data_IF_310336857917
#
_entry.id   IF_310336857917
#
_cell.length_a   1.000
_cell.length_b   1.000
_cell.length_c   1.000
_cell.angle_alpha   90.00
_cell.angle_beta   90.00
_cell.angle_gamma   90.00
#
_symmetry.space_group_name_H-M   'P 1'
#
loop_
_entity.id
_entity.type
_entity.pdbx_description
1 polymer ?
#
# COMPACT_ATOMS: atom_id res chain seq x y z
N UNK A 1 -29.04 56.64 22.92
CA UNK A 1 -28.97 56.15 24.08
C UNK A 1 -30.02 55.23 24.38
N UNK A 2 -29.36 54.20 25.37
CA UNK A 2 -30.00 53.30 26.09
C UNK A 2 -29.88 51.78 25.30
N UNK A 3 -28.34 50.98 26.71
CA UNK A 3 -27.79 49.90 26.77
C UNK A 3 -28.49 49.60 27.54
N UNK A 4 -28.86 47.87 27.02
CA UNK A 4 -29.83 46.76 27.43
C UNK A 4 -28.96 46.03 27.64
N UNK A 5 -28.69 45.81 29.58
CA UNK A 5 -27.85 44.46 29.97
C UNK A 5 -28.59 43.26 30.05
N UNK A 6 -27.54 42.57 30.56
CA UNK A 6 -27.92 40.87 30.96
C UNK A 6 -27.97 39.58 29.76
N UNK A 7 -26.66 38.79 30.35
CA UNK A 7 -26.53 37.36 30.65
C UNK A 7 -25.32 37.71 31.35
N UNK A 8 -25.21 37.38 32.28
CA UNK A 8 -24.12 36.82 32.85
C UNK A 8 -24.47 35.51 33.70
N UNK A 9 -24.52 34.21 33.52
CA UNK A 9 -24.32 33.45 34.43
C UNK A 9 -23.79 32.21 33.91
N UNK A 10 -21.79 32.02 34.40
CA UNK A 10 -21.41 30.81 34.28
C UNK A 10 -22.29 29.41 34.18
N UNK A 11 -21.75 28.54 32.96
CA UNK A 11 -21.26 27.28 32.66
C UNK A 11 -19.99 27.67 32.65
N UNK A 12 -19.02 27.14 33.69
CA UNK A 12 -17.56 26.61 33.72
C UNK A 12 -17.83 25.50 32.80
N UNK A 13 -16.86 25.64 31.13
CA UNK A 13 -16.56 24.54 30.39
C UNK A 13 -15.31 24.33 31.11
N UNK A 14 -15.15 23.25 31.72
CA UNK A 14 -13.91 22.61 32.42
C UNK A 14 -13.44 22.37 30.83
N UNK A 15 -12.06 23.16 30.75
CA UNK A 15 -11.13 23.45 29.80
C UNK A 15 -9.81 22.48 30.32
N UNK A 16 -10.62 21.06 30.82
CA UNK A 16 -9.30 19.93 30.76
C UNK A 16 -8.25 19.94 29.27
N UNK A 17 -7.59 20.35 29.33
CA UNK A 17 -6.27 20.09 28.43
C UNK A 17 -5.94 18.51 28.27
N UNK A 18 -6.94 17.48 28.00
CA UNK A 18 -6.40 16.26 27.80
C UNK A 18 -5.57 16.20 26.12
N UNK A 19 -4.99 17.35 25.90
CA UNK A 19 -4.34 16.85 25.12
C UNK A 19 -2.78 15.95 25.20
N UNK A 20 -3.14 14.60 24.77
CA UNK A 20 -1.88 13.96 25.33
C UNK A 20 -0.40 14.71 24.37
N UNK A 21 0.46 14.56 24.94
CA UNK A 21 1.98 15.35 24.89
C UNK A 21 2.78 14.06 24.23
N UNK A 22 2.41 14.26 23.21
CA UNK A 22 3.52 12.99 22.32
C UNK A 22 5.04 13.31 22.17
N UNK A 23 5.38 14.20 23.00
CA UNK A 23 6.86 14.45 23.51
C UNK A 23 6.97 13.46 24.19
N UNK A 24 6.45 13.47 25.44
CA UNK A 24 6.53 12.27 26.45
C UNK A 24 6.73 11.20 26.26
N UNK A 25 6.05 10.68 25.28
CA UNK A 25 6.32 9.40 24.23
C UNK A 25 7.26 8.85 23.54
N UNK A 26 7.97 10.49 23.18
CA UNK A 26 9.66 9.79 22.58
C UNK A 26 10.64 9.82 23.61
N UNK A 27 10.47 10.37 24.71
CA UNK A 27 12.03 9.93 25.55
C UNK A 27 11.66 8.82 26.11
N UNK A 28 10.56 7.62 26.18
CA UNK A 28 10.79 6.52 27.08
C UNK A 28 10.87 5.44 25.55
N UNK A 29 10.94 5.87 24.08
CA UNK A 29 11.20 5.47 22.88
C UNK A 29 12.83 5.67 22.94
N UNK A 30 13.13 6.88 22.94
CA UNK A 30 14.80 7.43 22.78
C UNK A 30 15.57 6.94 23.94
N UNK A 31 15.02 6.50 25.36
CA UNK A 31 15.82 6.11 26.47
C UNK A 31 15.86 3.79 25.98
N UNK A 32 15.09 3.62 25.21
CA UNK A 32 15.81 2.18 24.20
C UNK A 32 16.55 2.07 23.43
N UNK A 33 16.53 3.11 22.61
CA UNK A 33 17.33 2.90 21.27
C UNK A 33 18.36 4.11 21.39
N UNK A 34 19.76 3.99 21.41
CA UNK A 34 20.59 4.82 21.68
C UNK A 34 20.99 5.69 20.36
N UNK A 35 20.22 6.55 19.83
CA UNK A 35 20.06 7.42 18.76
C UNK A 35 21.16 8.25 18.90
N UNK A 36 22.71 8.11 18.02
CA UNK A 36 23.72 8.80 17.84
C UNK A 36 23.08 10.81 17.45
N UNK A 37 22.78 11.42 17.83
CA UNK A 37 22.42 12.68 17.69
C UNK A 37 23.76 13.55 17.69
N UNK A 38 23.68 13.71 15.90
CA UNK A 38 25.09 14.61 15.54
C UNK A 38 24.05 14.87 14.19
N UNK A 39 23.48 15.93 14.26
CA UNK A 39 23.19 16.99 13.28
C UNK A 39 22.38 18.48 13.97
N UNK A 40 23.00 19.40 14.25
CA UNK A 40 22.80 20.74 14.71
C UNK A 40 21.94 21.53 13.32
N UNK A 41 20.78 22.32 13.60
CA UNK A 41 20.24 22.53 12.92
C UNK A 41 21.17 24.20 12.69
N UNK A 42 21.25 24.80 11.51
CA UNK A 42 21.60 26.23 11.50
C UNK A 42 21.52 26.28 10.15
N UNK A 43 21.16 27.44 9.48
CA UNK A 43 20.95 27.92 8.23
C UNK A 43 20.87 27.44 6.64
N UNK A 44 19.45 27.92 6.75
CA UNK A 44 18.67 28.03 5.54
C UNK A 44 19.76 28.42 4.06
N UNK A 45 19.73 27.85 3.24
CA UNK A 45 20.36 28.01 1.64
C UNK A 45 20.34 27.02 1.17
N UNK A 46 19.62 26.55 -0.67
CA UNK A 46 19.15 26.09 -1.28
C UNK A 46 20.63 25.50 -1.82
N UNK A 47 21.19 24.16 -1.37
CA UNK A 47 21.91 23.12 -2.24
C UNK A 47 21.73 22.30 -2.90
N UNK A 48 21.55 22.44 -4.14
CA UNK A 48 21.60 21.44 -5.25
C UNK A 48 22.80 20.60 -5.13
N UNK A 49 22.39 18.96 -4.87
CA UNK A 49 23.44 18.29 -4.60
C UNK A 49 24.25 18.05 -6.04
N UNK A 50 25.95 18.79 -5.83
CA UNK A 50 27.02 18.59 -6.36
C UNK A 50 26.98 16.65 -7.29
N UNK A 51 26.91 16.84 -8.39
CA UNK A 51 27.10 15.27 -9.28
C UNK A 51 28.33 15.02 -8.99
N UNK A 52 28.85 13.84 -7.86
CA UNK A 52 29.97 13.21 -7.54
C UNK A 52 30.37 12.40 -9.32
N UNK A 53 31.20 12.57 -10.11
CA UNK A 53 31.62 11.82 -11.14
C UNK A 53 32.30 10.82 -10.58
N UNK A 54 31.30 9.17 -10.32
CA UNK A 54 31.89 8.36 -10.37
C UNK A 54 33.16 7.93 -11.56
N UNK A 55 34.45 7.68 -11.22
CA UNK A 55 35.19 6.69 -12.69
C UNK A 55 34.41 5.90 -13.12
N UNK A 56 34.25 5.52 -13.97
CA UNK A 56 34.08 4.66 -14.78
C UNK A 56 35.55 3.92 -15.03
N UNK A 57 35.45 2.25 -14.54
CA UNK A 57 36.40 1.77 -14.44
C UNK A 57 36.18 0.61 -15.79
N UNK A 58 36.23 0.71 -17.06
CA UNK A 58 36.13 0.13 -18.29
C UNK A 58 36.87 -1.21 -17.73
N UNK A 59 36.15 -2.53 -17.16
CA UNK A 59 36.38 -3.63 -17.11
C UNK A 59 36.60 -4.10 -18.64
N UNK A 60 37.08 -4.20 -19.61
CA UNK A 60 37.21 -5.41 -20.65
C UNK A 60 36.64 -6.86 -20.10
N UNK A 61 35.30 -7.06 -20.11
CA UNK A 61 35.39 -8.86 -20.91
C UNK A 61 34.33 -9.15 -21.92
N UNK A 62 35.21 -8.97 -23.09
CA UNK A 62 34.42 -10.14 -24.34
C UNK A 62 34.41 -11.09 -23.96
N UNK A 63 33.14 -11.85 -23.46
CA UNK A 63 32.43 -13.10 -24.32
C UNK A 63 31.21 -12.99 -23.84
N UNK A 64 30.30 -13.60 -24.63
CA UNK A 64 28.97 -14.53 -24.94
C UNK A 64 27.87 -13.14 -24.77
N UNK A 65 27.75 -12.56 -25.96
CA UNK A 65 26.76 -11.67 -26.17
C UNK A 65 26.09 -12.65 -27.31
N UNK A 66 25.19 -13.22 -26.10
CA UNK A 66 23.84 -13.63 -26.87
C UNK A 66 23.10 -12.77 -27.80
N UNK A 67 22.88 -13.59 -29.21
CA UNK A 67 22.02 -12.44 -30.22
C UNK A 67 20.55 -11.52 -29.65
N UNK A 68 20.93 -10.23 -29.20
CA UNK A 68 19.61 -9.88 -29.16
C UNK A 68 19.03 -9.44 -30.20
N UNK A 69 17.87 -10.15 -30.63
CA UNK A 69 17.17 -9.78 -31.59
C UNK A 69 16.69 -8.57 -31.66
N UNK A 70 17.32 -7.50 -32.71
CA UNK A 70 17.14 -6.46 -33.06
C UNK A 70 15.40 -6.23 -32.88
N UNK A 71 14.76 -4.58 -32.66
CA UNK A 71 13.44 -4.50 -32.92
C UNK A 71 13.19 -4.15 -34.14
N UNK A 72 12.05 -5.14 -34.33
CA UNK A 72 11.46 -4.72 -35.56
C UNK A 72 10.06 -4.34 -36.06
N UNK A 73 9.99 -3.57 -37.20
CA UNK A 73 8.79 -3.22 -37.42
C UNK A 73 7.46 -4.65 -37.27
N UNK A 74 6.55 -3.95 -37.03
CA UNK A 74 5.13 -4.86 -36.68
C UNK A 74 4.38 -4.44 -37.26
N UNK A 75 3.97 -3.03 -37.48
CA UNK A 75 2.76 -2.11 -37.38
C UNK A 75 1.66 -3.22 -37.60
N UNK A 76 1.97 -3.39 -39.28
CA UNK A 76 0.83 -3.91 -40.54
C UNK A 76 0.87 -5.63 -40.01
N UNK A 77 1.51 -5.73 -39.11
CA UNK A 77 1.76 -7.73 -38.62
C UNK A 77 0.76 -7.72 -37.93
N UNK A 78 0.43 -9.02 -37.85
CA UNK A 78 -0.72 -9.65 -36.70
C UNK A 78 0.29 -10.59 -35.89
N UNK A 79 1.56 -10.27 -35.59
CA UNK A 79 2.57 -11.38 -34.88
C UNK A 79 2.27 -11.36 -33.38
N UNK A 80 1.91 -12.38 -33.36
CA UNK A 80 1.54 -12.90 -31.53
C UNK A 80 2.50 -13.29 -31.07
N UNK A 81 2.88 -12.70 -29.23
CA UNK A 81 3.48 -12.80 -28.71
C UNK A 81 3.33 -14.52 -28.06
N UNK A 82 4.36 -15.47 -28.08
CA UNK A 82 4.07 -16.65 -27.40
C UNK A 82 3.55 -16.85 -26.55
N UNK A 83 2.11 -17.42 -25.47
CA UNK A 83 1.63 -17.69 -25.15
C UNK A 83 1.57 -18.53 -23.88
N UNK A 84 1.97 -18.45 -22.69
CA UNK A 84 2.01 -19.41 -21.72
C UNK A 84 0.39 -19.61 -21.02
N UNK A 85 -0.21 -21.07 -21.45
CA UNK A 85 -1.38 -21.32 -20.77
C UNK A 85 -1.38 -20.85 -19.62
N UNK A 86 -2.67 -20.06 -19.09
CA UNK A 86 -2.64 -19.68 -17.76
C UNK A 86 -2.81 -21.71 -16.77
N UNK A 87 -2.40 -21.64 -15.72
CA UNK A 87 -2.75 -22.69 -14.93
C UNK A 87 -2.35 -23.02 -13.92
N UNK A 88 -2.87 -23.36 -12.52
CA UNK A 88 -2.84 -22.98 -11.60
C UNK A 88 -3.15 -24.28 -10.96
N UNK A 89 -3.29 -25.64 -11.77
CA UNK A 89 -3.50 -26.99 -10.81
C UNK A 89 -2.47 -27.37 -10.55
N UNK A 90 -3.22 -28.25 -9.07
CA UNK A 90 -4.22 -28.66 -8.65
C UNK A 90 -5.29 -27.70 -8.18
N UNK A 91 -5.03 -26.57 -7.92
CA UNK A 91 -5.60 -24.99 -7.53
C UNK A 91 -6.88 -25.42 -8.64
N UNK A 92 -8.09 -23.97 -7.41
CA UNK A 92 -9.10 -23.27 -8.26
C UNK A 92 -9.22 -22.13 -7.91
N UNK A 93 -9.49 -21.20 -8.73
CA UNK A 93 -9.48 -20.01 -8.79
C UNK A 93 -10.64 -19.63 -7.76
N UNK A 94 -10.75 -18.50 -6.95
CA UNK A 94 -11.51 -17.85 -6.09
C UNK A 94 -11.32 -18.29 -4.34
N UNK A 95 -12.50 -18.08 -3.90
CA UNK A 95 -12.69 -17.88 -2.17
C UNK A 95 -12.31 -19.55 -1.38
N UNK A 96 -10.79 -19.85 -1.15
CA UNK A 96 -10.73 -21.12 -0.32
C UNK A 96 -11.47 -20.94 0.92
N UNK A 97 -12.38 -20.69 1.24
CA UNK A 97 -13.15 -20.08 1.97
C UNK A 97 -13.73 -21.57 2.34
N UNK A 98 -14.09 -22.10 3.68
CA UNK A 98 -15.06 -23.03 3.96
C UNK A 98 -16.55 -23.36 4.16
N UNK A 99 -17.27 -23.56 3.68
CA UNK A 99 -18.70 -23.97 3.20
C UNK A 99 -19.60 -23.33 3.94
N UNK A 100 -19.34 -23.31 5.61
CA UNK A 100 -20.00 -23.52 6.86
C UNK A 100 -19.95 -21.82 6.82
N UNK A 101 -19.16 -21.21 6.36
CA UNK A 101 -18.94 -19.39 6.54
C UNK A 101 -19.48 -18.70 5.76
N UNK A 102 -21.42 -18.50 6.09
CA UNK A 102 -21.95 -17.64 5.31
C UNK A 102 -22.51 -16.30 5.88
N UNK A 103 -22.22 -15.94 7.52
CA UNK A 103 -22.37 -14.53 8.18
C UNK A 103 -21.52 -13.87 7.83
N UNK A 104 -21.51 -12.43 7.65
CA UNK A 104 -20.46 -11.48 7.40
C UNK A 104 -19.21 -11.31 8.37
N UNK A 105 -19.43 -11.28 9.92
CA UNK A 105 -18.77 -11.58 10.54
C UNK A 105 -17.93 -12.57 10.48
N UNK A 106 -18.20 -13.94 10.13
CA UNK A 106 -17.45 -14.94 10.16
C UNK A 106 -16.42 -14.73 9.45
N UNK A 107 -16.29 -14.30 7.86
CA UNK A 107 -15.84 -13.66 6.68
C UNK A 107 -14.59 -12.29 7.32
N UNK A 108 -14.94 -11.73 8.42
CA UNK A 108 -14.91 -10.40 9.20
C UNK A 108 -13.31 -11.53 10.04
N UNK A 109 -14.12 -12.25 10.47
CA UNK A 109 -13.03 -13.71 11.82
C UNK A 109 -11.72 -14.76 10.85
N UNK A 110 -12.51 -14.85 9.72
CA UNK A 110 -11.15 -15.44 9.07
C UNK A 110 -9.48 -14.40 8.81
N UNK A 111 -9.87 -13.19 8.87
CA UNK A 111 -8.74 -12.08 9.16
C UNK A 111 -8.34 -11.57 10.51
N UNK A 112 -9.26 -11.09 11.38
CA UNK A 112 -9.52 -10.91 12.68
C UNK A 112 -9.64 -12.11 13.60
N UNK A 113 -8.99 -12.94 13.71
CA UNK A 113 -9.22 -14.30 14.32
C UNK A 113 -9.04 -13.97 16.04
N UNK A 114 -9.57 -14.96 16.43
CA UNK A 114 -9.72 -15.09 17.93
C UNK A 114 -8.51 -14.87 18.70
N UNK A 115 -7.55 -15.90 18.01
CA UNK A 115 -6.56 -16.20 18.26
C UNK A 115 -5.59 -14.51 18.16
N UNK A 116 -5.35 -14.09 17.56
CA UNK A 116 -4.79 -12.52 17.22
C UNK A 116 -5.56 -11.74 18.05
N UNK A 117 -7.23 -11.54 18.23
CA UNK A 117 -7.74 -10.44 19.22
C UNK A 117 -6.68 -11.10 20.58
N UNK A 118 -6.91 -12.08 21.03
CA UNK A 118 -6.36 -12.63 22.50
C UNK A 118 -4.54 -11.79 22.31
N UNK A 119 -3.72 -12.20 21.18
CA UNK A 119 -2.62 -11.83 21.42
C UNK A 119 -2.33 -9.89 21.63
N UNK A 120 -2.92 -9.24 20.58
CA UNK A 120 -3.24 -8.12 20.88
C UNK A 120 -4.07 -7.36 22.75
N UNK A 121 -4.71 -8.06 22.86
CA UNK A 121 -5.67 -7.67 24.04
C UNK A 121 -4.53 -8.12 25.04
N UNK A 122 -3.54 -9.18 25.39
CA UNK A 122 -2.81 -9.45 26.15
C UNK A 122 -1.45 -8.35 25.88
N UNK A 123 -0.90 -8.21 24.88
CA UNK A 123 -0.09 -7.00 24.80
C UNK A 123 -0.69 -5.55 24.97
N UNK A 124 -1.83 -5.30 24.68
CA UNK A 124 -2.36 -4.02 25.43
C UNK A 124 -2.71 -3.45 26.88
N UNK A 125 -3.25 -5.16 27.24
CA UNK A 125 -3.26 -4.73 29.04
C UNK A 125 -1.36 -4.85 29.21
N UNK A 126 -0.84 -5.97 29.53
CA UNK A 126 0.67 -5.97 29.66
C UNK A 126 1.26 -4.05 29.31
N UNK A 127 0.93 -3.68 27.97
CA UNK A 127 1.13 -2.34 27.84
C UNK A 127 0.98 -1.26 28.70
N UNK A 128 -0.26 -1.20 29.15
CA UNK A 128 -0.74 -0.43 30.08
C UNK A 128 -0.38 -1.09 31.08
N UNK A 129 -0.30 -1.79 31.84
CA UNK A 129 0.12 -2.10 33.51
C UNK A 129 1.52 -1.38 33.32
N UNK A 130 2.30 -1.51 32.06
CA UNK A 130 3.92 -0.87 32.31
C UNK A 130 4.13 0.61 32.42
N UNK A 131 3.06 1.35 31.51
CA UNK A 131 2.80 2.74 31.56
C UNK A 131 2.56 2.94 33.19
N UNK A 132 0.99 2.74 33.23
CA UNK A 132 0.65 3.15 34.87
C UNK A 132 1.12 2.99 36.20
N UNK A 133 2.23 1.76 35.61
CA UNK A 133 3.81 1.58 36.66
C UNK A 133 4.91 2.57 37.13
N UNK A 134 5.28 3.10 35.83
CA UNK A 134 6.13 3.57 35.48
C UNK A 134 6.30 5.30 35.33
N UNK A 135 4.74 5.85 35.27
CA UNK A 135 3.96 7.27 34.73
C UNK A 135 3.85 7.81 36.10
N UNK A 136 4.33 8.86 36.55
CA UNK A 136 3.13 9.52 37.79
C UNK A 136 2.05 10.19 36.98
N UNK A 137 1.04 9.35 37.09
CA UNK A 137 -0.35 10.36 36.55
C UNK A 137 -1.08 11.10 37.53
N UNK A 138 -1.66 12.24 36.28
CA UNK A 138 -2.55 13.20 37.34
C UNK A 138 -3.74 12.38 37.94
N UNK A 139 -4.02 13.29 39.02
CA UNK A 139 -5.23 12.42 39.57
C UNK A 139 -6.70 12.47 39.00
N UNK A 140 -6.69 13.53 37.85
CA UNK A 140 -7.90 13.78 36.85
C UNK A 140 -7.49 12.95 35.62
N UNK A 141 -6.47 12.46 35.59
CA UNK A 141 -6.37 11.37 34.24
C UNK A 141 -7.33 10.23 33.53
N UNK A 142 -7.58 10.22 33.49
CA UNK A 142 -8.61 8.83 32.70
C UNK A 142 -7.98 7.67 32.84
N UNK A 143 -6.71 7.27 32.59
CA UNK A 143 -5.85 6.26 32.91
C UNK A 143 -5.94 6.20 34.66
N UNK A 144 -6.37 6.58 35.69
CA UNK A 144 -6.75 5.97 36.85
C UNK A 144 -7.48 5.41 37.08
N UNK A 145 -8.70 5.09 36.16
CA UNK A 145 -9.70 3.83 36.54
C UNK A 145 -9.41 3.30 35.71
N UNK A 146 -8.08 3.01 35.22
CA UNK A 146 -7.84 2.13 34.21
C UNK A 146 -8.02 0.43 34.35
N UNK A 147 -8.89 -0.38 33.53
CA UNK A 147 -9.06 -1.80 33.65
C UNK A 147 -8.35 -2.71 32.70
N UNK A 148 -8.24 -3.60 32.77
CA UNK A 148 -7.66 -4.24 31.63
C UNK A 148 -9.10 -4.57 30.81
N UNK A 149 -8.63 -4.46 29.20
CA UNK A 149 -9.68 -4.66 28.41
C UNK A 149 -9.96 -6.24 28.21
N UNK A 150 -11.32 -6.42 27.91
CA UNK A 150 -11.96 -8.23 27.97
C UNK A 150 -11.97 -8.40 26.29
N UNK A 151 -12.45 -10.07 25.90
CA UNK A 151 -12.15 -9.85 24.77
C UNK A 151 -13.95 -9.66 24.17
N UNK A 152 -15.04 -9.59 24.90
CA UNK A 152 -16.04 -8.90 24.57
C UNK A 152 -16.04 -7.42 23.98
N UNK A 153 -15.84 -6.79 24.95
CA UNK A 153 -14.88 -5.61 24.73
C UNK A 153 -14.58 -4.91 23.82
N UNK A 154 -13.01 -5.81 23.36
CA UNK A 154 -12.56 -5.69 22.31
C UNK A 154 -13.01 -5.53 20.75
N UNK A 155 -14.08 -6.73 20.96
CA UNK A 155 -14.84 -6.73 19.97
C UNK A 155 -15.68 -5.65 19.69
N UNK A 156 -16.56 -5.58 20.55
CA UNK A 156 -17.33 -4.01 20.72
C UNK A 156 -16.18 -2.56 20.38
N UNK A 157 -15.44 -2.67 20.73
CA UNK A 157 -14.36 -1.78 19.97
C UNK A 157 -14.33 -1.46 19.35
N UNK A 158 -13.88 -2.57 18.17
CA UNK A 158 -13.79 -2.75 16.59
C UNK A 158 -14.63 -2.33 15.91
N UNK A 159 -16.04 -3.02 16.18
CA UNK A 159 -16.85 -2.55 16.07
C UNK A 159 -17.38 -1.22 15.65
N UNK A 160 -17.07 -0.71 16.87
CA UNK A 160 -17.28 0.70 17.21
C UNK A 160 -16.28 1.66 15.77
N UNK A 161 -15.01 1.00 15.92
CA UNK A 161 -14.12 1.29 14.72
C UNK A 161 -14.28 1.12 13.13
N UNK A 162 -15.17 0.32 12.84
CA UNK A 162 -15.73 -0.24 11.39
C UNK A 162 -16.64 0.90 11.60
N UNK A 163 -17.94 1.54 12.30
CA UNK A 163 -18.99 2.19 12.38
C UNK A 163 -18.28 3.68 12.23
N UNK A 164 -17.32 3.97 12.42
CA UNK A 164 -16.61 5.63 12.42
C UNK A 164 -16.39 5.68 11.19
N UNK A 165 -15.62 4.22 10.34
CA UNK A 165 -15.37 4.43 8.81
C UNK A 165 -17.00 4.48 8.36
N UNK A 166 -17.70 4.26 8.52
CA UNK A 166 -18.96 4.55 7.78
C UNK A 166 -19.59 5.96 7.92
N UNK A 167 -19.76 6.32 9.28
CA UNK A 167 -20.21 7.43 9.23
C UNK A 167 -19.02 8.61 10.11
N UNK A 168 -18.54 9.26 9.23
CA UNK A 168 -17.36 9.98 9.52
C UNK A 168 -17.62 11.45 10.32
N UNK A 169 -16.94 11.77 11.56
CA UNK A 169 -17.37 12.98 12.27
C UNK A 169 -16.60 13.71 12.11
N UNK A 170 -16.98 15.35 11.94
CA UNK A 170 -15.33 16.16 12.30
C UNK A 170 -14.24 16.17 12.69
N UNK A 171 -15.09 15.60 14.26
CA UNK A 171 -13.64 14.82 14.94
C UNK A 171 -13.86 13.92 16.45
N UNK A 172 -12.78 13.54 16.82
CA UNK A 172 -13.16 11.80 17.55
C UNK A 172 -14.46 12.75 18.86
N UNK A 173 -14.33 13.49 19.68
CA UNK A 173 -15.30 14.00 20.43
C UNK A 173 -16.78 13.66 20.10
N UNK A 174 -17.44 14.22 18.50
CA UNK A 174 -18.14 14.45 17.97
C UNK A 174 -19.27 12.96 18.28
N UNK A 175 -18.73 11.93 18.06
CA UNK A 175 -18.61 10.87 18.12
C UNK A 175 -19.84 10.31 19.99
N UNK A 176 -19.56 11.46 20.62
CA UNK A 176 -20.24 10.99 22.26
C UNK A 176 -20.87 12.47 22.78
N UNK A 177 -21.09 13.16 21.61
CA UNK A 177 -22.10 14.20 21.76
C UNK A 177 -23.28 13.94 22.43
N UNK A 178 -23.78 14.60 23.57
CA UNK A 178 -25.21 14.50 23.99
C UNK A 178 -26.22 15.67 23.59
N UNK A 179 -25.60 16.11 22.34
CA UNK A 179 -26.92 17.36 21.82
C UNK A 179 -27.28 16.35 20.80
N UNK A 180 -28.86 16.73 20.87
CA UNK A 180 -29.96 15.73 20.90
C UNK A 180 -30.18 16.25 19.25
N UNK A 181 -29.65 17.31 18.34
CA UNK A 181 -29.45 17.41 17.50
C UNK A 181 -28.27 16.18 15.81
N UNK A 182 -27.27 16.01 17.22
CA UNK A 182 -26.35 15.78 16.47
C UNK A 182 -25.54 14.15 16.81
N UNK A 183 -26.83 14.00 18.01
CA UNK A 183 -26.20 12.40 19.09
C UNK A 183 -26.67 11.45 17.78
N UNK A 184 -25.79 10.23 17.92
CA UNK A 184 -25.75 9.33 17.56
C UNK A 184 -25.70 7.56 18.70
N UNK A 185 -26.96 7.54 19.28
CA UNK A 185 -26.77 6.86 20.13
C UNK A 185 -26.36 5.64 20.03
N UNK A 186 -25.80 4.85 18.91
CA UNK A 186 -24.90 3.78 18.87
C UNK A 186 -23.54 3.63 19.71
N UNK A 187 -22.70 5.02 19.21
CA UNK A 187 -21.32 4.87 20.42
C UNK A 187 -21.10 5.45 21.36
N UNK A 188 -22.66 6.29 21.79
CA UNK A 188 -22.44 6.83 23.73
C UNK A 188 -23.20 5.03 23.93
N UNK A 189 -24.26 4.56 23.73
CA UNK A 189 -24.98 2.95 24.13
C UNK A 189 -23.55 2.02 24.63
N UNK A 190 -22.54 2.72 23.50
CA UNK A 190 -21.57 1.13 23.30
C UNK A 190 -20.30 0.99 24.49
N UNK A 191 -19.78 2.72 24.34
CA UNK A 191 -18.68 2.96 24.90
C UNK A 191 -19.15 4.43 25.97
N UNK A 192 -18.76 4.87 27.13
CA UNK A 192 -18.22 6.14 27.22
C UNK A 192 -17.14 6.73 26.15
N UNK A 193 -17.19 7.90 26.32
CA UNK A 193 -16.19 8.82 25.46
C UNK A 193 -14.38 8.15 26.53
N UNK A 194 -14.72 8.21 27.66
CA UNK A 194 -13.71 7.89 28.76
C UNK A 194 -13.29 6.44 28.24
N UNK A 195 -14.03 5.56 28.44
CA UNK A 195 -13.38 3.93 27.95
C UNK A 195 -13.29 3.90 26.82
N UNK A 196 -13.05 4.41 25.69
CA UNK A 196 -13.07 4.23 24.27
C UNK A 196 -11.89 4.80 24.15
N UNK A 197 -11.52 5.85 24.16
CA UNK A 197 -10.20 6.69 24.60
C UNK A 197 -9.30 5.82 25.40
N UNK A 198 -9.59 5.33 26.52
CA UNK A 198 -8.56 4.41 26.62
C UNK A 198 -8.02 3.59 26.39
N UNK A 199 -8.85 2.63 25.48
CA UNK A 199 -8.92 0.92 24.98
C UNK A 199 -7.55 1.70 23.60
N UNK A 200 -7.78 2.95 22.86
CA UNK A 200 -7.61 3.45 21.70
C UNK A 200 -6.54 4.06 22.12
N UNK A 201 -5.74 4.78 23.15
CA UNK A 201 -4.45 5.10 23.26
C UNK A 201 -3.50 4.07 23.74
N UNK A 202 -4.22 2.97 24.60
CA UNK A 202 -3.26 2.10 24.86
C UNK A 202 -3.27 0.62 24.04
N UNK A 203 -3.73 0.65 22.73
CA UNK A 203 -4.06 -0.39 22.05
C UNK A 203 -2.34 -0.61 21.58
N UNK A 204 -2.33 -1.41 21.58
CA UNK A 204 -0.57 -2.23 21.51
C UNK A 204 -0.57 -3.50 20.64
N UNK A 205 0.29 -3.56 20.11
CA UNK A 205 0.54 -4.81 19.13
C UNK A 205 2.13 -5.54 19.67
N UNK A 206 2.47 -6.73 19.15
CA UNK A 206 3.31 -7.62 19.52
C UNK A 206 4.62 -7.04 19.09
N UNK A 207 5.43 -6.13 19.47
CA UNK A 207 6.50 -6.14 18.61
C UNK A 207 7.78 -7.11 18.69
N UNK A 208 8.03 -7.09 17.21
CA UNK A 208 9.25 -8.04 16.81
C UNK A 208 10.32 -7.93 17.96
N UNK A 209 10.92 -9.09 18.24
CA UNK A 209 12.09 -8.87 19.56
C UNK A 209 13.25 -8.07 18.98
N UNK A 210 13.93 -7.11 19.56
CA UNK A 210 14.81 -6.25 19.34
C UNK A 210 16.39 -6.92 19.02
N UNK A 211 16.53 -7.84 20.14
CA UNK A 211 17.80 -8.67 19.81
C UNK A 211 17.37 -9.05 18.69
N UNK A 212 16.62 -9.72 17.65
CA UNK A 212 17.00 -10.54 16.80
C UNK A 212 16.67 -9.80 15.19
N UNK A 213 15.73 -8.40 15.41
CA UNK A 213 15.55 -7.73 14.54
C UNK A 213 16.05 -6.07 14.32
N UNK A 214 16.51 -5.58 13.92
CA UNK A 214 16.95 -4.38 13.40
C UNK A 214 15.98 -3.61 13.52
N UNK A 215 15.25 -3.28 14.29
CA UNK A 215 13.97 -2.41 14.28
C UNK A 215 14.44 -0.90 14.50
N UNK A 216 14.82 -0.42 12.88
CA UNK A 216 14.69 1.16 12.99
C UNK A 216 13.84 2.11 12.34
N UNK A 217 12.57 1.49 12.61
CA UNK A 217 11.35 2.30 12.20
C UNK A 217 10.34 2.09 13.41
N UNK A 218 9.58 3.14 13.18
CA UNK A 218 8.16 2.78 14.35
C UNK A 218 7.34 1.70 14.05
N UNK A 219 6.80 1.81 12.55
CA UNK A 219 6.36 0.75 11.68
C UNK A 219 6.62 -0.21 11.48
N UNK A 220 7.69 -0.95 11.93
CA UNK A 220 8.20 -2.30 12.28
C UNK A 220 7.72 -2.79 13.26
N UNK A 221 7.48 -2.07 14.34
CA UNK A 221 6.89 -2.81 15.19
C UNK A 221 5.50 -2.95 15.12
N UNK A 222 4.76 -3.12 13.93
CA UNK A 222 3.37 -3.30 13.59
C UNK A 222 3.87 -4.83 12.53
N UNK A 223 5.02 -5.17 12.08
CA UNK A 223 5.58 -5.61 10.66
C UNK A 223 5.10 -7.54 11.42
N UNK A 224 4.82 -7.37 12.28
CA UNK A 224 4.36 -9.10 13.05
C UNK A 224 2.93 -9.24 12.79
N UNK A 225 1.73 -8.46 12.87
CA UNK A 225 0.65 -7.77 12.60
C UNK A 225 0.31 -7.81 10.88
N UNK A 226 1.44 -7.29 10.34
CA UNK A 226 0.94 -6.98 8.93
C UNK A 226 1.25 -8.30 8.35
N UNK A 227 2.62 -9.13 8.51
CA UNK A 227 2.99 -10.13 8.25
C UNK A 227 1.53 -11.62 8.54
N UNK A 228 1.43 -10.98 9.22
CA UNK A 228 0.08 -12.14 9.76
C UNK A 228 -1.40 -11.62 8.67
N UNK A 229 -1.17 -10.41 8.77
CA UNK A 229 -2.76 -10.21 7.79
C UNK A 229 -2.30 -10.43 6.59
N UNK A 230 -1.27 -10.32 6.15
CA UNK A 230 -0.92 -10.98 4.45
C UNK A 230 -0.97 -12.25 4.29
N UNK A 231 -0.49 -12.95 5.33
CA UNK A 231 -0.54 -14.15 5.21
C UNK A 231 -2.10 -14.94 5.04
N UNK A 232 -3.04 -14.08 5.87
CA UNK A 232 -4.30 -14.63 5.61
C UNK A 232 -5.01 -13.69 4.16
N UNK A 233 -4.52 -12.81 3.89
CA UNK A 233 -4.83 -12.97 2.13
C UNK A 233 -4.45 -13.63 1.42
N UNK A 234 -3.41 -14.38 1.55
CA UNK A 234 -3.27 -15.48 0.36
C UNK A 234 -3.69 -16.89 1.06
N UNK A 235 -4.55 -17.11 1.82
CA UNK A 235 -4.74 -18.13 2.46
C UNK A 235 -6.45 -18.61 2.10
N UNK A 236 -7.10 -17.37 1.98
CA UNK A 236 -8.42 -17.19 1.37
C UNK A 236 -8.92 -17.21 0.23
N UNK A 237 -8.25 -16.88 -0.97
CA UNK A 237 -8.42 -16.61 -1.86
C UNK A 237 -7.01 -16.53 -2.95
N UNK A 238 -7.76 -17.24 -4.07
CA UNK A 238 -6.57 -17.61 -5.23
C UNK A 238 -7.13 -16.31 -6.58
N UNK A 239 -6.62 -15.55 -7.05
CA UNK A 239 -6.52 -14.51 -8.13
C UNK A 239 -6.72 -15.47 -9.49
N UNK A 240 -7.79 -14.75 -10.05
CA UNK A 240 -7.90 -15.30 -11.57
C UNK A 240 -6.59 -14.69 -12.74
N UNK A 241 -6.47 -15.73 -13.62
CA UNK A 241 -5.49 -15.09 -14.19
C UNK A 241 -4.78 -13.79 -14.79
N UNK A 242 -5.91 -12.38 -14.36
CA UNK A 242 -5.65 -11.19 -14.57
C UNK A 242 -5.21 -10.50 -13.37
N UNK A 243 -4.20 -10.24 -12.76
CA UNK A 243 -3.76 -9.75 -11.46
C UNK A 243 -2.85 -8.25 -11.56
N UNK A 244 -2.53 -7.46 -10.60
CA UNK A 244 -3.01 -5.79 -11.21
C UNK A 244 -1.46 -5.49 -9.77
N UNK A 245 -0.25 -5.05 -10.57
CA UNK A 245 0.35 -4.17 -9.28
C UNK A 245 0.60 -2.52 -9.48
N UNK A 246 0.08 -2.28 -8.18
CA UNK A 246 -0.08 -0.50 -7.97
C UNK A 246 -0.07 -0.56 -6.29
N UNK A 247 0.18 1.22 -6.20
CA UNK A 247 0.41 1.64 -4.53
C UNK A 247 -0.77 1.80 -4.10
N UNK A 248 -1.11 1.93 -3.30
CA UNK A 248 -1.90 2.64 -2.08
C UNK A 248 -1.21 3.34 -0.88
N UNK A 249 -1.87 4.26 -0.32
CA UNK A 249 -1.70 4.75 0.21
C UNK A 249 -2.81 4.95 1.19
N UNK A 250 -1.95 4.96 2.57
CA UNK A 250 -2.34 5.04 4.01
C UNK A 250 -2.44 6.19 4.78
N UNK A 251 -4.12 6.99 4.77
CA UNK A 251 -3.58 8.57 5.20
C UNK A 251 -2.57 8.65 5.89
N UNK A 252 -1.76 9.52 6.37
CA UNK A 252 -1.16 9.70 7.60
C UNK A 252 -0.50 10.86 7.62
N UNK A 253 -0.30 11.82 8.93
CA UNK A 253 0.48 12.93 8.76
C UNK A 253 1.61 12.93 10.06
N UNK A 254 1.44 11.83 10.76
CA UNK A 254 2.38 11.71 11.92
C UNK A 254 3.88 12.40 11.97
N UNK A 255 4.67 11.94 12.43
CA UNK A 255 6.11 12.14 12.63
C UNK A 255 6.97 11.10 12.00
N UNK A 256 6.85 10.36 10.72
CA UNK A 256 7.70 8.98 10.48
C UNK A 256 8.23 9.34 9.29
N UNK A 257 9.50 9.04 9.06
CA UNK A 257 10.92 9.31 8.27
C UNK A 257 10.10 9.19 6.89
N UNK A 258 9.64 8.06 6.96
CA UNK A 258 8.99 7.16 5.15
C UNK A 258 7.94 7.67 4.83
N UNK A 259 7.47 8.68 5.49
CA UNK A 259 5.91 9.89 4.78
C UNK A 259 6.00 9.76 3.59
N UNK A 260 5.25 9.66 2.67
CA UNK A 260 5.22 9.96 1.02
C UNK A 260 4.69 10.25 0.92
N UNK A 261 4.88 12.04 -0.22
CA UNK A 261 4.32 13.17 -0.63
C UNK A 261 4.16 12.88 -1.50
N UNK A 262 2.40 13.27 -2.21
CA UNK A 262 2.38 12.84 -4.05
C UNK A 262 1.21 13.83 -3.95
N UNK A 263 1.40 15.24 -4.67
CA UNK A 263 0.64 16.02 -4.63
C UNK A 263 -0.40 16.15 -5.58
N UNK A 264 -0.52 14.95 -6.62
CA UNK A 264 -1.09 14.53 -7.65
C UNK A 264 -2.55 13.53 -7.37
N UNK A 265 -2.29 13.20 -6.15
CA UNK A 265 -3.40 12.29 -5.61
C UNK A 265 -4.36 12.67 -4.47
N UNK A 266 -5.24 12.75 -4.41
CA UNK A 266 -6.81 13.23 -3.16
C UNK A 266 -5.65 13.07 -2.01
N UNK A 267 -5.27 11.82 -1.18
CA UNK A 267 -4.62 11.65 -0.50
C UNK A 267 -2.92 11.70 -0.30
N UNK A 268 -2.75 13.39 -0.14
CA UNK A 268 -1.58 13.71 -0.79
C UNK A 268 0.06 13.39 0.57
N UNK A 269 -0.20 12.72 1.85
CA UNK A 269 0.37 12.60 2.38
C UNK A 269 0.09 11.24 2.84
N UNK A 270 0.65 10.37 3.14
CA UNK A 270 0.61 9.07 3.87
C UNK A 270 1.64 7.49 3.87
N UNK A 271 1.07 6.70 4.29
CA UNK A 271 2.32 5.30 4.90
C UNK A 271 2.03 4.84 2.84
N UNK A 272 3.05 4.50 2.15
CA UNK A 272 2.95 3.65 0.75
C UNK A 272 2.97 2.56 1.05
N UNK A 273 1.98 1.61 0.36
CA UNK A 273 1.96 0.39 0.64
C UNK A 273 2.39 -0.05 -1.37
N UNK A 274 2.91 -1.18 -1.43
CA UNK A 274 2.58 -2.07 -2.75
C UNK A 274 1.93 -3.01 -2.82
N UNK A 275 1.00 -3.16 -3.57
CA UNK A 275 -0.75 -3.93 -3.25
C UNK A 275 -0.61 -4.82 -4.76
N UNK A 276 -0.27 -6.42 -4.55
CA UNK A 276 -0.61 -6.97 -5.77
C UNK A 276 -2.08 -7.77 -5.74
N UNK A 277 -2.97 -7.38 -6.65
CA UNK A 277 -4.63 -7.71 -6.13
C UNK A 277 -5.41 -8.47 -7.52
N UNK A 278 -6.35 -9.71 -7.57
CA UNK A 278 -6.80 -9.45 -8.52
C UNK A 278 -7.80 -8.76 -9.26
N UNK A 279 -7.11 -8.47 -10.82
CA UNK A 279 -7.89 -7.40 -11.41
C UNK A 279 -9.10 -7.72 -11.89
N UNK A 280 -10.26 -8.24 -12.06
CA UNK A 280 -11.26 -8.30 -12.01
C UNK A 280 -12.20 -8.23 -10.86
N UNK A 281 -11.86 -8.51 -9.53
CA UNK A 281 -12.62 -8.20 -8.19
C UNK A 281 -12.24 -7.64 -7.52
N UNK A 282 -11.16 -6.96 -7.63
CA UNK A 282 -10.32 -5.99 -6.84
C UNK A 282 -9.67 -7.10 -5.31
N UNK A 283 -9.54 -7.66 -5.07
CA UNK A 283 -8.89 -8.65 -4.00
C UNK A 283 -7.71 -8.55 -3.94
N UNK A 284 -7.05 -7.76 -2.96
CA UNK A 284 -5.76 -7.81 -2.06
C UNK A 284 -5.47 -8.75 -1.97
N UNK A 285 -4.72 -9.18 -2.90
CA UNK A 285 -3.44 -11.28 -2.37
C UNK A 285 -2.68 -10.87 -1.67
N UNK A 286 -1.97 -10.05 -2.08
CA UNK A 286 -0.67 -9.25 -0.90
C UNK A 286 0.03 -8.00 -1.06
N UNK A 287 0.75 -7.35 0.01
CA UNK A 287 0.85 -6.33 0.58
C UNK A 287 2.38 -6.28 0.94
N UNK A 288 2.90 -4.90 0.43
CA UNK A 288 4.32 -4.76 0.82
C UNK A 288 4.69 -3.20 1.05
N UNK A 289 4.57 -3.21 2.74
CA UNK A 289 4.27 -1.71 3.54
C UNK A 289 5.77 -1.22 2.81
N UNK A 290 6.20 -0.11 2.84
CA UNK A 290 7.36 0.77 2.34
C UNK A 290 8.11 1.61 3.96
N UNK A 291 8.99 1.16 3.88
CA UNK A 291 9.70 1.26 5.14
C UNK A 291 11.16 2.01 4.40
N UNK A 292 10.98 3.29 3.58
CA UNK A 292 12.11 3.98 2.46
C UNK A 292 12.67 3.22 2.55
N UNK A 293 14.04 3.30 2.66
CA UNK A 293 15.12 2.32 2.16
C UNK A 293 15.42 1.24 2.43
N UNK A 294 14.86 0.63 3.81
CA UNK A 294 14.57 -0.17 3.94
C UNK A 294 14.19 -1.56 3.47
N UNK A 295 13.37 -0.82 3.02
CA UNK A 295 12.30 -1.84 1.69
C UNK A 295 13.20 -2.03 1.06
N UNK A 296 14.13 -0.96 0.43
CA UNK A 296 14.97 -1.68 -1.26
C UNK A 296 16.06 -2.19 -0.24
N UNK A 297 16.25 -2.48 0.38
CA UNK A 297 17.41 -3.05 1.24
C UNK A 297 17.05 -4.40 1.32
N UNK A 298 16.22 -4.81 1.50
CA UNK A 298 15.01 -5.88 2.12
C UNK A 298 14.98 -6.86 0.93
N UNK A 299 14.59 -6.12 -0.03
CA UNK A 299 13.90 -6.96 -1.00
C UNK A 299 15.17 -7.67 -1.85
N UNK A 300 15.13 -9.31 -2.41
CA UNK A 300 15.60 -9.96 -3.48
C UNK A 300 16.56 -9.41 -4.38
N UNK A 301 17.15 -9.80 -5.49
CA UNK A 301 18.07 -8.93 -6.55
C UNK A 301 18.25 -8.13 -6.58
N UNK A 302 19.08 -7.34 -5.75
CA UNK A 302 20.11 -6.27 -5.72
C UNK A 302 20.67 -5.52 -6.78
N UNK A 303 20.96 -6.38 -7.84
CA UNK A 303 21.37 -6.33 -9.16
C UNK A 303 20.25 -5.75 -9.90
N UNK A 304 18.87 -5.71 -9.53
CA UNK A 304 17.73 -4.91 -10.41
C UNK A 304 17.10 -3.80 -10.35
N UNK A 305 16.41 -2.67 -11.08
CA UNK A 305 16.08 -1.87 -10.32
C UNK A 305 14.83 -2.16 -8.95
N UNK A 306 14.72 -1.05 -8.19
CA UNK A 306 13.75 -1.42 -7.59
C UNK A 306 11.94 -1.67 -7.54
N UNK A 307 11.99 -1.07 -8.72
CA UNK A 307 10.52 -1.15 -9.03
C UNK A 307 10.23 -2.80 -10.03
N UNK A 308 11.50 -3.01 -10.29
CA UNK A 308 11.08 -4.35 -10.75
C UNK A 308 11.56 -5.56 -9.46
N UNK A 309 12.03 -5.37 -8.57
CA UNK A 309 12.40 -5.77 -7.60
C UNK A 309 10.94 -6.07 -6.55
N UNK A 310 10.02 -4.78 -6.03
CA UNK A 310 9.00 -4.74 -6.19
C UNK A 310 7.69 -6.11 -6.66
N UNK A 311 7.44 -6.03 -7.68
CA UNK A 311 6.71 -6.76 -8.59
C UNK A 311 7.29 -7.89 -8.42
N UNK A 312 8.46 -8.37 -8.88
CA UNK A 312 8.86 -9.83 -8.76
C UNK A 312 8.69 -10.44 -6.89
N UNK A 313 8.87 -9.47 -6.28
CA UNK A 313 8.57 -9.88 -4.56
C UNK A 313 7.41 -10.20 -4.48
N UNK A 314 6.15 -9.19 -5.41
CA UNK A 314 4.90 -9.74 -4.91
C UNK A 314 4.13 -10.82 -5.66
N UNK A 315 4.99 -10.98 -6.74
CA UNK A 315 4.80 -12.35 -7.64
C UNK A 315 4.95 -13.58 -7.11
N UNK A 316 6.08 -13.47 -6.18
CA UNK A 316 6.84 -14.50 -5.68
C UNK A 316 6.40 -15.31 -4.75
N UNK A 317 5.27 -14.55 -3.76
CA UNK A 317 4.30 -14.38 -2.80
C UNK A 317 3.18 -15.03 -3.38
N UNK A 318 2.89 -15.53 -4.45
CA UNK A 318 1.47 -16.17 -5.32
C UNK A 318 2.19 -17.43 -5.33
N UNK A 319 3.76 -16.79 -6.37
CA UNK A 319 4.55 -18.62 -6.85
C UNK A 319 4.19 -19.36 -5.26
N UNK A 320 5.02 -19.27 -3.94
CA UNK A 320 4.75 -19.61 -2.53
C UNK A 320 3.81 -20.22 -2.42
N UNK A 321 2.83 -19.86 -2.70
CA UNK A 321 1.42 -20.50 -2.25
C UNK A 321 0.62 -21.14 -3.35
N UNK A 322 1.09 -20.76 -4.84
CA UNK A 322 0.80 -21.95 -5.76
C UNK A 322 1.86 -22.06 -6.79
N UNK A 323 2.90 -22.74 -6.71
CA UNK A 323 4.28 -23.09 -7.24
C UNK A 323 4.18 -23.54 -8.22
N UNK A 324 2.64 -24.42 -8.46
CA UNK A 324 2.49 -24.75 -10.28
C UNK A 324 1.80 -23.84 -11.11
N UNK A 325 1.53 -22.65 -10.28
CA UNK A 325 0.90 -21.40 -11.49
C UNK A 325 1.97 -20.88 -12.78
N UNK A 326 1.20 -20.19 -13.56
CA UNK A 326 1.95 -20.31 -15.01
C UNK A 326 0.85 -19.65 -15.48
N UNK A 327 1.47 -18.72 -16.72
CA UNK A 327 0.66 -17.70 -17.20
C UNK A 327 -0.24 -16.81 -16.90
N UNK A 328 -0.38 -16.45 -16.02
CA UNK A 328 -0.96 -15.60 -15.35
C UNK A 328 -0.46 -14.64 -16.13
N UNK A 329 -1.24 -12.82 -16.06
CA UNK A 329 -0.88 -11.55 -16.87
C UNK A 329 -0.80 -10.68 -15.85
N UNK A 330 0.12 -10.25 -15.80
CA UNK A 330 0.38 -8.60 -14.74
C UNK A 330 -0.13 -7.30 -15.50
N UNK A 331 -0.80 -7.00 -14.78
CA UNK A 331 -0.82 -5.21 -15.32
C UNK A 331 -0.54 -4.36 -14.64
N UNK A 332 0.91 -3.69 -14.70
CA UNK A 332 1.06 -2.57 -14.04
C UNK A 332 1.14 -0.77 -14.65
N UNK A 333 1.25 0.08 -13.84
CA UNK A 333 1.51 1.29 -14.16
C UNK A 333 2.80 1.44 -15.06
N UNK A 334 2.97 2.90 -14.84
CA UNK A 334 4.24 3.29 -15.76
C UNK A 334 5.47 3.15 -15.04
N UNK A 335 5.36 3.36 -13.80
CA UNK A 335 6.44 3.55 -12.41
C UNK A 335 7.00 1.54 -13.16
N UNK A 336 6.13 0.78 -12.49
CA UNK A 336 6.42 -0.54 -12.75
C UNK A 336 7.43 -0.95 -14.07
N UNK A 337 6.24 -0.90 -15.14
CA UNK A 337 6.53 -1.21 -16.48
C UNK A 337 7.96 -1.11 -17.39
N UNK A 338 9.02 -1.91 -17.82
CA UNK A 338 10.23 -1.74 -17.99
C UNK A 338 10.13 -3.32 -18.93
N UNK A 339 10.99 -2.90 -20.34
CA UNK A 339 11.36 -4.25 -20.41
C UNK A 339 12.19 -5.54 -19.48
N UNK A 340 13.37 -4.82 -19.01
CA UNK A 340 13.63 -5.59 -18.24
C UNK A 340 12.70 -6.61 -17.19
N UNK A 341 11.43 -5.57 -16.53
CA UNK A 341 10.62 -6.53 -15.97
C UNK A 341 9.67 -7.80 -17.07
N UNK A 342 9.36 -7.20 -17.99
CA UNK A 342 8.76 -8.24 -18.60
C UNK A 342 9.46 -9.39 -19.30
N UNK A 343 10.82 -9.93 -19.42
CA UNK A 343 11.86 -10.57 -19.63
C UNK A 343 12.07 -11.38 -17.62
N UNK A 344 12.18 -10.68 -16.97
CA UNK A 344 12.05 -11.54 -15.90
C UNK A 344 10.48 -12.08 -15.25
N UNK A 345 9.56 -11.62 -15.56
CA UNK A 345 8.46 -12.10 -14.90
C UNK A 345 8.15 -13.58 -16.36
N UNK A 346 8.47 -13.06 -17.39
CA UNK A 346 8.60 -14.56 -18.49
C UNK A 346 9.77 -15.28 -17.95
N UNK A 347 10.60 -15.03 -17.08
CA UNK A 347 11.29 -16.39 -16.45
C UNK A 347 10.71 -16.72 -15.71
N UNK A 348 9.36 -16.29 -14.90
CA UNK A 348 8.59 -16.76 -13.73
C UNK A 348 7.59 -17.49 -14.45
N UNK A 349 7.25 -17.54 -15.80
CA UNK A 349 6.14 -18.08 -16.56
C UNK A 349 4.94 -16.92 -16.44
N UNK A 350 4.97 -15.60 -16.32
CA UNK A 350 4.08 -14.53 -16.27
C UNK A 350 4.45 -13.36 -17.39
N UNK A 351 3.12 -13.04 -17.63
CA UNK A 351 2.96 -12.48 -19.05
C UNK A 351 2.77 -10.71 -17.85
N UNK A 352 3.33 -9.71 -19.12
CA UNK A 352 3.22 -8.37 -18.51
C UNK A 352 2.56 -7.57 -19.67
N UNK A 353 1.45 -6.24 -19.17
CA UNK A 353 1.27 -5.78 -19.94
C UNK A 353 0.73 -4.53 -18.85
N UNK A 354 1.55 -3.15 -19.82
CA UNK A 354 1.52 -1.83 -18.84
C UNK A 354 1.88 -0.79 -19.46
N UNK A 355 1.52 0.51 -19.46
CA UNK A 355 1.96 1.85 -19.85
C UNK A 355 3.66 1.76 -19.19
N UNK A 356 4.40 2.61 -20.64
CA UNK A 356 5.46 2.46 -20.69
C UNK A 356 6.08 3.61 -20.67
N UNK A 357 7.15 3.60 -19.63
CA UNK A 357 8.02 5.84 -20.01
C UNK A 357 9.41 5.16 -20.94
N UNK A 358 8.85 6.20 -22.52
CA UNK A 358 9.27 6.17 -23.74
C UNK A 358 10.98 6.60 -23.04
N UNK A 359 11.40 6.60 -21.97
CA UNK A 359 13.05 6.69 -22.03
C UNK A 359 13.55 5.99 -20.93
N UNK A 360 13.23 4.65 -20.64
CA UNK A 360 13.14 3.47 -20.00
C UNK A 360 14.56 3.14 -21.22
N UNK A 361 15.77 2.28 -20.67
CA UNK A 361 16.50 1.79 -21.18
C UNK A 361 15.91 0.72 -21.83
N UNK A 362 16.80 0.13 -22.64
CA UNK A 362 16.44 -0.67 -24.53
C UNK A 362 14.52 -0.24 -24.77
N UNK A 363 14.23 0.93 -24.69
CA UNK A 363 13.00 1.37 -25.35
C UNK A 363 13.97 1.98 -26.81
N UNK A 364 13.46 1.95 -28.63
CA UNK A 364 13.75 2.27 -29.42
C UNK A 364 13.72 3.62 -29.61
N UNK A 365 14.54 4.45 -30.38
CA UNK A 365 14.64 5.80 -30.89
C UNK A 365 12.83 6.28 -31.64
N UNK A 366 13.31 5.35 -32.61
CA UNK A 366 11.94 5.31 -33.08
C UNK A 366 10.34 5.65 -32.36
N UNK A 367 10.38 4.72 -31.30
CA UNK A 367 9.26 4.98 -30.21
C UNK A 367 8.95 6.29 -29.13
N UNK A 368 10.53 6.95 -29.52
CA UNK A 368 10.58 7.83 -28.36
C UNK A 368 10.21 9.30 -28.91
N UNK A 369 9.76 9.26 -30.68
CA UNK A 369 9.27 10.21 -31.68
C UNK A 369 8.60 9.06 -32.57
N UNK A 370 7.22 8.66 -31.80
CA UNK A 370 6.22 7.69 -33.04
C UNK A 370 6.03 8.95 -34.04
N UNK A 371 5.99 8.27 -35.54
CA UNK A 371 5.74 8.91 -36.52
C UNK A 371 4.20 8.76 -36.81
N UNK A 372 3.03 9.35 -35.81
CA UNK A 372 2.00 9.46 -35.95
C UNK A 372 0.62 9.54 -37.12
N UNK A 373 1.84 10.36 -37.93
CA UNK A 373 1.17 11.46 -39.09
C UNK A 373 0.14 10.53 -39.85
N UNK A 374 0.84 9.29 -39.96
CA UNK A 374 0.14 8.55 -41.30
C UNK A 374 -0.61 7.70 -40.86
N UNK A 375 0.00 7.14 -39.69
CA UNK A 375 -0.34 5.51 -38.80
C UNK A 375 -1.00 5.79 -37.81
N UNK A 376 -2.18 5.37 -37.27
CA UNK A 376 -2.61 5.94 -36.11
C UNK A 376 -2.49 4.74 -35.04
N UNK A 377 -1.06 4.25 -35.43
CA UNK A 377 -0.65 3.26 -34.35
C UNK A 377 1.18 2.99 -34.81
N UNK A 378 2.12 2.56 -34.25
CA UNK A 378 2.85 1.99 -34.15
C UNK A 378 3.59 0.68 -33.44
N UNK A 379 3.74 0.15 -34.06
CA UNK A 379 4.40 -1.38 -33.22
C UNK A 379 5.22 -2.15 -33.81
N UNK A 380 6.48 -2.21 -32.61
CA UNK A 380 8.02 -2.83 -32.58
C UNK A 380 7.55 -4.28 -32.00
N UNK A 381 8.81 -5.56 -32.26
CA UNK A 381 8.54 -6.25 -31.59
C UNK A 381 10.43 -6.92 -31.03
N UNK A 382 10.54 -6.94 -30.43
CA UNK A 382 11.86 -7.79 -30.04
C UNK A 382 11.56 -9.22 -28.95
N UNK A 383 11.94 -10.50 -29.71
CA UNK A 383 11.60 -11.93 -29.11
C UNK A 383 10.00 -11.69 -28.86
N UNK A 384 9.86 -11.89 -27.98
CA UNK A 384 7.91 -12.07 -27.29
C UNK A 384 7.66 -10.57 -26.52
N UNK A 385 8.52 -9.92 -26.86
CA UNK A 385 8.23 -8.31 -26.01
C UNK A 385 7.58 -7.32 -27.39
N UNK A 386 6.27 -7.06 -27.10
CA UNK A 386 6.44 -5.67 -28.31
C UNK A 386 5.71 -4.25 -27.54
N UNK A 387 6.24 -3.69 -28.21
CA UNK A 387 6.52 -2.22 -27.35
C UNK A 387 5.46 -1.65 -29.10
N UNK A 388 4.17 -0.60 -27.88
CA UNK A 388 3.47 0.11 -28.95
C UNK A 388 3.18 1.47 -28.68
N UNK A 389 2.79 2.26 -29.34
CA UNK A 389 2.43 3.79 -29.78
C UNK A 389 1.20 4.14 -30.35
N UNK A 390 0.46 4.66 -29.52
CA UNK A 390 -1.03 5.37 -31.02
C UNK A 390 -1.10 6.80 -30.41
N UNK A 391 -2.08 7.39 -30.95
CA UNK A 391 -2.59 8.27 -30.82
C UNK A 391 -4.14 8.43 -29.90
N UNK A 392 -4.45 8.47 -28.90
CA UNK A 392 -5.89 9.19 -28.16
C UNK A 392 -5.84 10.67 -28.63
N UNK A 393 -5.96 11.39 -27.35
CA UNK A 393 -6.00 12.52 -27.01
C UNK A 393 -4.13 13.09 -26.83
N UNK A 394 -3.75 11.73 -26.69
CA UNK A 394 -2.42 12.65 -26.40
C UNK A 394 -1.80 10.96 -26.65
N UNK A 395 -0.36 10.54 -27.25
CA UNK A 395 0.48 9.53 -27.55
C UNK A 395 0.29 9.10 -25.82
N UNK A 396 0.29 7.56 -26.07
CA UNK A 396 0.36 6.31 -25.32
C UNK A 396 0.97 5.70 -25.76
N UNK A 397 2.35 5.12 -24.91
CA UNK A 397 2.91 4.24 -25.11
C UNK A 397 2.60 3.11 -24.38
N UNK A 398 2.78 1.65 -24.60
CA UNK A 398 2.55 0.33 -23.75
C UNK A 398 3.51 -0.73 -24.05
N UNK A 399 3.98 -1.53 -22.96
CA UNK A 399 4.63 -2.38 -23.31
C UNK A 399 3.75 -3.81 -23.24
N UNK A 400 3.53 -4.60 -24.13
CA UNK A 400 2.79 -5.97 -23.97
C UNK A 400 3.95 -7.26 -24.16
N UNK A 401 3.66 -8.43 -23.78
CA UNK A 401 4.37 -9.88 -23.80
C UNK A 401 3.41 -10.67 -24.87
N UNK A 402 2.12 -9.80 -24.55
CA UNK A 402 0.18 -11.07 -24.69
C UNK A 402 -0.27 -10.51 -25.87
N UNK A 403 -0.16 -9.10 -26.65
CA UNK A 403 -1.09 -8.82 -27.04
C UNK A 403 -0.10 -8.43 -28.51
N UNK A 404 -0.92 -8.00 -29.34
CA UNK A 404 -0.24 -7.97 -30.96
C UNK A 404 -0.97 -6.27 -31.36
N UNK A 405 -0.52 -6.10 -32.66
CA UNK A 405 -0.88 -4.78 -33.09
C UNK A 405 -1.98 -4.31 -33.60
N UNK A 406 -2.98 -4.98 -33.57
CA UNK A 406 -4.45 -5.79 -33.78
C UNK A 406 -5.03 -4.19 -33.20
N UNK A 407 -5.73 -3.50 -33.92
CA UNK A 407 -6.76 -1.95 -33.43
C UNK A 407 -8.15 -2.76 -33.27
N UNK A 408 -8.48 -2.56 -32.12
CA UNK A 408 -9.85 -2.83 -31.48
C UNK A 408 -10.39 -1.69 -31.14
N UNK A 409 -11.94 -1.65 -31.29
CA UNK A 409 -12.89 -1.04 -31.00
C UNK A 409 -13.10 -1.15 -29.47
N UNK A 410 -13.17 -0.51 -28.92
CA UNK A 410 -13.68 -0.63 -27.03
C UNK A 410 -14.26 0.42 -26.30
N UNK A 411 -15.19 -0.55 -25.72
CA UNK A 411 -15.78 0.82 -24.91
C UNK A 411 -15.15 1.32 -23.83
N UNK A 412 -14.98 2.30 -23.83
CA UNK A 412 -14.42 3.31 -22.08
C UNK A 412 -14.91 3.92 -21.17
N UNK A 413 -15.22 3.89 -20.16
CA UNK A 413 -15.76 4.45 -19.32
C UNK A 413 -15.21 5.63 -18.88
N UNK A 414 -16.33 7.01 -18.69
CA UNK A 414 -15.69 8.19 -18.10
C UNK A 414 -16.01 8.40 -17.66
N UNK A 415 -15.24 9.22 -16.73
CA UNK A 415 -15.66 9.74 -14.88
C UNK A 415 -17.23 10.68 -15.68
N UNK A 416 -18.32 10.29 -14.86
CA UNK A 416 -19.53 10.34 -14.78
C UNK A 416 -20.60 9.36 -15.56
N UNK A 417 -20.13 7.92 -15.98
CA UNK A 417 -20.96 6.94 -16.41
C UNK A 417 -21.26 7.01 -17.68
N UNK A 418 -20.54 7.90 -18.81
CA UNK A 418 -20.94 7.99 -20.00
C UNK A 418 -19.35 6.82 -20.49
N UNK A 419 -20.12 6.44 -21.62
CA UNK A 419 -19.48 5.32 -22.74
C UNK A 419 -18.85 5.98 -23.85
N UNK A 420 -17.19 6.27 -23.95
CA UNK A 420 -17.05 6.57 -24.86
C UNK A 420 -16.50 5.36 -26.00
N UNK A 421 -16.38 5.65 -27.05
CA UNK A 421 -16.28 4.47 -28.30
C UNK A 421 -14.90 4.96 -28.44
N UNK A 422 -13.75 3.93 -28.46
CA UNK A 422 -12.43 4.30 -28.61
C UNK A 422 -11.60 2.90 -29.29
N UNK A 423 -10.75 3.29 -30.42
CA UNK A 423 -10.00 2.36 -30.86
C UNK A 423 -8.53 2.33 -30.24
N UNK A 424 -7.80 1.13 -29.78
CA UNK A 424 -6.95 1.06 -29.33
C UNK A 424 -6.27 -0.19 -29.96
N UNK A 425 -4.77 -0.27 -29.43
CA UNK A 425 -4.23 -1.45 -29.94
C UNK A 425 -5.09 -2.43 -28.91
N UNK A 426 -5.13 -4.25 -29.60
CA UNK A 426 -5.63 -5.21 -29.02
C UNK A 426 -5.07 -5.46 -27.37
#
# INVERSE_FOLDING_TARGET
MEKNKYYDENLELSDTEDVFDFQVLKDIVEDNVGYDSDASSSGSEIILPKRRRMRIIESETEDSLQYLDEWRDVTEKLDMPDRIPFSILPQVIGPQVPTNIVQPIQYFKLFLTDELVNEILKETNNYAKNVLKLKKISSNSIWQTWRDVEKDEFWAFIGVIVNMGTIHLANMQEYWTVKENSRIPFFSNTFTRKRFNQIFWMLHLKTPDPAKNDIRTLIQRASNFLEYINSKFSDYFIPGENICVDESVIKFKGKISFITYNPNKLTKWGIRAYVLADSEIGYVYSILPCYGSITSENLPRPDLLVSTRITLHLYQQLLNRVPTAKGYHMHTDRYYTSILLAEELRKMKCHLTGTIQINRKGVPTTLKKPKLDEKRTVAYKQGNTMLFAWRDKRIVSLLSNWHNAEMITTRRFIRGGTNEVIEKPS
#
